data_IF_625579340506
#
_entry.id   IF_625579340506
#
_cell.length_a   1.000
_cell.length_b   1.000
_cell.length_c   1.000
_cell.angle_alpha   90.00
_cell.angle_beta   90.00
_cell.angle_gamma   90.00
#
_symmetry.space_group_name_H-M   'P 1'
#
loop_
_entity.id
_entity.type
_entity.pdbx_description
1 polymer ?
#
# COMPACT_ATOMS: atom_id res chain seq x y z
N UNK A 1 13.65 -22.81 9.71
CA UNK A 1 13.87 -21.85 8.42
C UNK A 1 15.39 -20.89 9.03
N UNK A 2 15.99 -21.19 7.78
CA UNK A 2 17.54 -20.18 8.05
C UNK A 2 17.11 -18.50 8.46
N UNK A 3 18.51 -18.43 9.36
CA UNK A 3 18.22 -17.17 10.03
C UNK A 3 18.26 -15.95 9.24
N UNK A 4 17.17 -14.67 9.53
CA UNK A 4 17.19 -13.60 8.98
C UNK A 4 15.41 -13.59 8.16
N UNK A 5 15.23 -14.89 7.89
CA UNK A 5 13.60 -15.27 7.42
C UNK A 5 12.77 -15.32 8.42
N UNK A 6 11.31 -15.20 8.17
CA UNK A 6 10.63 -15.16 9.16
C UNK A 6 9.33 -15.10 8.43
N UNK A 7 8.61 -16.02 8.60
CA UNK A 7 7.24 -16.32 7.96
C UNK A 7 6.26 -16.39 9.04
N UNK A 8 4.94 -15.55 8.53
CA UNK A 8 3.90 -15.32 9.56
C UNK A 8 2.63 -15.72 8.45
N UNK A 9 1.88 -16.56 9.20
CA UNK A 9 0.51 -16.86 7.99
C UNK A 9 -0.78 -16.94 9.09
N UNK A 10 -1.47 -15.86 8.06
CA UNK A 10 -3.03 -16.23 9.12
C UNK A 10 -4.10 -16.85 8.60
N UNK A 11 -5.08 -17.24 8.61
CA UNK A 11 -5.87 -17.74 8.10
C UNK A 11 -7.39 -17.69 9.70
N UNK A 12 -7.70 -16.00 9.28
CA UNK A 12 -8.54 -15.66 10.85
C UNK A 12 -9.30 -14.86 10.75
N UNK A 13 -10.22 -15.09 11.42
CA UNK A 13 -11.66 -13.77 11.61
C UNK A 13 -11.63 -12.48 12.85
N UNK A 14 -11.21 -11.28 12.43
CA UNK A 14 -11.10 -10.50 13.42
C UNK A 14 -12.54 -10.85 14.40
N UNK A 15 -12.34 -10.73 15.54
CA UNK A 15 -13.33 -11.02 16.45
C UNK A 15 -13.90 -9.65 17.33
N UNK A 16 -13.47 -8.81 16.87
CA UNK A 16 -13.69 -7.35 17.75
C UNK A 16 -13.06 -6.52 16.78
N UNK A 17 -13.13 -4.71 16.89
CA UNK A 17 -13.17 -3.86 15.93
C UNK A 17 -11.11 -3.31 16.92
N UNK A 18 -10.72 -3.11 16.54
CA UNK A 18 -9.34 -2.96 17.01
C UNK A 18 -7.93 -2.39 16.53
N UNK A 19 -7.10 -1.53 16.41
CA UNK A 19 -5.87 -1.03 16.07
C UNK A 19 -4.34 -1.74 16.51
N UNK A 20 -4.48 -3.27 15.92
CA UNK A 20 -2.68 -3.86 16.44
C UNK A 20 -1.61 -2.91 16.17
N UNK A 21 -0.71 -2.64 16.71
CA UNK A 21 0.55 -1.76 16.55
C UNK A 21 1.81 -2.30 17.11
N UNK A 22 2.91 -2.37 16.32
CA UNK A 22 3.69 -2.98 16.39
C UNK A 22 5.39 -2.16 15.60
N UNK A 23 6.28 -3.15 15.57
CA UNK A 23 7.33 -2.59 14.92
C UNK A 23 7.37 -3.32 13.93
N UNK A 24 7.80 -2.73 12.38
CA UNK A 24 8.34 -3.22 11.34
C UNK A 24 9.67 -3.28 11.77
N UNK A 25 10.34 -4.33 10.97
CA UNK A 25 11.78 -4.56 11.44
C UNK A 25 12.88 -4.70 10.58
N UNK A 26 13.97 -3.66 10.20
CA UNK A 26 14.35 -3.66 8.82
C UNK A 26 14.35 -4.72 8.22
N UNK A 27 14.70 -4.47 7.01
CA UNK A 27 14.65 -5.53 5.76
C UNK A 27 13.27 -5.38 4.73
N UNK A 28 13.42 -6.53 3.61
CA UNK A 28 12.42 -6.95 2.76
C UNK A 28 11.04 -7.74 3.10
N UNK A 29 9.76 -6.92 3.06
CA UNK A 29 8.96 -7.72 3.47
C UNK A 29 8.73 -7.69 2.11
N UNK A 30 7.34 -9.24 2.12
CA UNK A 30 6.71 -9.48 1.22
C UNK A 30 5.34 -9.80 2.20
N UNK A 31 4.30 -9.42 1.01
CA UNK A 31 2.78 -9.53 1.88
C UNK A 31 1.78 -10.10 0.51
N UNK A 32 1.17 -10.97 1.06
CA UNK A 32 0.34 -11.49 0.06
C UNK A 32 -1.32 -11.79 0.58
N UNK A 33 -2.34 -11.14 -0.09
CA UNK A 33 -3.54 -11.45 0.45
C UNK A 33 -4.36 -12.57 0.03
N UNK A 34 -4.60 -13.94 0.50
CA UNK A 34 -5.41 -15.10 -0.56
C UNK A 34 -7.06 -14.71 -0.42
N UNK A 35 -7.04 -14.11 0.47
CA UNK A 35 -8.55 -13.95 0.91
C UNK A 35 -8.97 -12.82 1.87
N UNK A 36 -10.32 -12.13 1.70
CA UNK A 36 -10.49 -10.86 2.66
C UNK A 36 -10.44 -9.71 2.25
N UNK A 37 -9.78 -9.11 2.95
CA UNK A 37 -9.33 -7.73 3.15
C UNK A 37 -8.32 -7.73 4.22
N UNK A 38 -7.24 -6.77 3.66
CA UNK A 38 -5.97 -6.42 4.90
C UNK A 38 -5.94 -4.99 4.69
N UNK A 39 -6.00 -4.03 5.98
CA UNK A 39 -5.34 -2.65 6.05
C UNK A 39 -4.86 -2.75 7.06
N UNK A 40 -3.69 -1.86 6.89
CA UNK A 40 -2.38 -2.03 7.43
C UNK A 40 -1.88 -0.97 7.27
N UNK A 41 -0.72 -0.31 7.95
CA UNK A 41 0.03 1.13 7.38
C UNK A 41 1.66 0.89 8.54
N UNK A 42 2.42 1.57 7.42
CA UNK A 42 3.89 1.51 7.73
C UNK A 42 4.01 3.16 8.06
N UNK A 43 4.73 3.26 8.95
CA UNK A 43 5.02 4.62 9.18
C UNK A 43 3.61 5.72 8.99
N UNK A 44 4.03 6.21 7.92
CA UNK A 44 2.40 7.35 7.29
C UNK A 44 2.22 6.66 5.73
N UNK A 45 2.47 5.43 5.87
CA UNK A 45 2.20 4.67 4.41
C UNK A 45 1.31 3.28 4.51
N UNK A 46 -0.09 4.05 4.11
CA UNK A 46 -1.21 2.98 4.66
C UNK A 46 -1.77 2.20 3.44
N UNK A 47 -1.87 0.67 3.39
CA UNK A 47 -2.08 -0.35 2.39
C UNK A 47 -3.35 -0.93 2.30
N UNK A 48 -4.01 -0.65 1.50
CA UNK A 48 -5.49 -1.55 1.79
C UNK A 48 -5.51 -2.67 0.44
N UNK A 49 -5.29 -3.74 0.94
CA UNK A 49 -5.37 -4.97 -0.14
C UNK A 49 -7.06 -5.75 0.21
N UNK A 50 -7.35 -6.45 -0.94
CA UNK A 50 -8.74 -7.07 -0.97
C UNK A 50 -8.55 -7.78 -2.43
N UNK A 51 -8.97 -8.86 -2.01
CA UNK A 51 -9.16 -10.17 -2.57
C UNK A 51 -11.27 -10.04 -3.83
N UNK A 52 -11.87 -9.64 -2.64
CA UNK A 52 -13.30 -9.55 -3.46
C UNK A 52 -13.49 -8.02 -4.44
N UNK A 53 -14.03 -8.15 -5.54
CA UNK A 53 -15.03 -6.58 -5.58
C UNK A 53 -16.08 -6.02 -5.46
N UNK A 54 -16.42 -6.79 -3.62
CA UNK A 54 -17.38 -6.40 -2.59
C UNK A 54 -16.36 -5.51 -1.97
N UNK A 55 -16.52 -4.26 -2.13
CA UNK A 55 -15.71 -3.48 -0.79
C UNK A 55 -16.38 -4.09 0.10
N UNK A 56 -15.79 -4.06 1.25
CA UNK A 56 -15.86 -4.76 2.91
C UNK A 56 -16.25 -3.59 3.80
N UNK A 57 -17.25 -2.46 2.94
CA UNK A 57 -17.80 -1.62 4.05
C UNK A 57 -19.33 -2.32 3.89
N UNK A 58 -19.49 -3.32 4.82
CA UNK A 58 -20.40 -3.80 5.79
C UNK A 58 -20.68 -2.80 6.66
N UNK A 59 -21.58 -1.69 6.11
CA UNK A 59 -21.98 -0.89 7.48
C UNK A 59 -23.25 -0.23 6.58
N UNK A 60 -24.59 -0.82 7.76
CA UNK A 60 -25.74 -0.64 7.78
C UNK A 60 -26.74 -0.21 6.67
N UNK A 61 -27.72 -1.48 6.78
CA UNK A 61 -29.15 -1.06 7.25
C UNK A 61 -29.64 -0.82 5.18
N UNK A 62 -30.16 -1.76 4.30
CA UNK A 62 -31.52 -1.71 3.94
C UNK A 62 -31.67 -0.41 3.19
N UNK A 63 -31.40 -0.20 2.54
CA UNK A 63 -32.70 0.77 1.26
C UNK A 63 -32.90 -0.01 0.25
N UNK A 64 -33.65 -0.26 -0.21
CA UNK A 64 -33.98 -0.88 -2.01
C UNK A 64 -34.63 0.45 -2.45
N UNK A 65 -33.46 0.64 -3.21
CA UNK A 65 -34.05 2.03 -4.55
C UNK A 65 -32.85 3.00 -4.88
N UNK A 66 -31.75 2.54 -5.65
CA UNK A 66 -31.16 3.10 -6.37
C UNK A 66 -30.51 2.26 -7.69
N UNK A 67 -31.41 3.24 -8.84
CA UNK A 67 -31.21 2.40 -10.33
C UNK A 67 -29.86 2.25 -10.46
N UNK A 68 -29.90 1.29 -10.89
CA UNK A 68 -28.22 0.88 -12.01
C UNK A 68 -28.30 2.39 -12.88
N UNK A 69 -27.40 3.04 -12.75
CA UNK A 69 -26.30 3.42 -14.04
C UNK A 69 -25.03 3.40 -13.74
N UNK A 70 -23.92 3.49 -14.28
CA UNK A 70 -22.73 3.71 -14.60
C UNK A 70 -21.79 2.44 -14.21
N UNK A 71 -20.99 2.22 -15.44
CA UNK A 71 -19.93 1.36 -15.77
C UNK A 71 -18.86 1.74 -14.55
N UNK A 72 -18.78 0.16 -13.94
CA UNK A 72 -17.59 0.18 -12.40
C UNK A 72 -16.55 0.32 -13.39
N UNK A 73 -15.82 1.07 -13.25
CA UNK A 73 -14.64 0.88 -13.63
C UNK A 73 -13.49 -0.02 -13.26
N UNK A 74 -12.55 -0.52 -13.54
CA UNK A 74 -11.89 -2.05 -13.20
C UNK A 74 -11.08 -1.23 -12.15
N UNK A 75 -11.27 -1.69 -10.61
CA UNK A 75 -10.47 -1.30 -9.62
C UNK A 75 -9.36 -2.19 -9.60
N UNK A 76 -8.17 -1.82 -10.15
CA UNK A 76 -6.78 -2.84 -10.56
C UNK A 76 -6.85 -3.40 -8.65
N UNK A 77 -7.57 -4.80 -8.50
CA UNK A 77 -7.32 -5.53 -7.11
C UNK A 77 -5.91 -5.61 -7.15
N UNK A 78 -5.30 -5.23 -6.27
CA UNK A 78 -3.99 -5.28 -5.06
C UNK A 78 -4.24 -6.15 -4.11
N UNK A 79 -3.28 -6.95 -4.63
CA UNK A 79 -3.18 -8.52 -3.91
C UNK A 79 -2.05 -8.77 -3.09
N UNK A 80 -0.93 -7.88 -3.34
CA UNK A 80 0.11 -7.96 -2.87
C UNK A 80 1.40 -6.89 -3.02
N UNK A 81 1.86 -6.60 -1.93
CA UNK A 81 3.09 -6.20 -2.15
C UNK A 81 4.49 -6.25 -1.61
N UNK A 82 5.78 -5.71 -2.02
CA UNK A 82 6.75 -5.68 -1.17
C UNK A 82 7.29 -4.57 -0.83
N UNK A 83 7.82 -4.41 0.66
CA UNK A 83 8.46 -3.34 1.32
C UNK A 83 9.20 -3.44 1.74
N UNK A 84 10.13 -2.38 1.50
CA UNK A 84 11.63 -2.55 1.98
C UNK A 84 11.62 -1.17 3.15
N UNK A 85 12.19 -1.40 4.22
CA UNK A 85 12.18 -1.14 5.98
C UNK A 85 14.15 -0.95 5.85
N UNK A 86 14.41 0.19 5.88
CA UNK A 86 15.59 0.61 5.75
C UNK A 86 16.07 0.72 7.62
N UNK A 87 15.19 1.40 8.28
CA UNK A 87 15.32 1.11 9.78
C UNK A 87 13.93 0.72 10.75
N UNK A 88 13.97 0.49 11.98
CA UNK A 88 12.52 0.29 12.58
C UNK A 88 11.12 1.25 12.71
N UNK A 89 10.31 0.98 11.97
CA UNK A 89 9.23 1.70 11.74
C UNK A 89 7.71 1.46 12.50
N UNK A 90 6.95 2.32 12.75
CA UNK A 90 5.51 1.68 13.41
C UNK A 90 4.42 0.96 12.46
N UNK A 91 4.79 -0.36 12.47
CA UNK A 91 3.47 -1.39 12.01
C UNK A 91 2.17 -1.29 12.58
N UNK A 92 0.95 -0.88 12.04
CA UNK A 92 -0.40 -0.95 12.47
C UNK A 92 -1.14 -1.49 11.49
N UNK A 93 -2.22 -2.44 12.14
CA UNK A 93 -3.04 -3.24 11.43
C UNK A 93 -4.55 -2.96 12.23
N UNK A 94 -5.07 -2.26 11.15
CA UNK A 94 -6.69 -2.34 11.32
C UNK A 94 -7.54 -3.59 11.23
N UNK A 95 -8.05 -4.30 12.15
CA UNK A 95 -8.84 -5.12 12.45
C UNK A 95 -10.36 -4.51 12.22
N UNK A 96 -11.17 -5.08 11.61
CA UNK A 96 -12.93 -4.97 11.60
C UNK A 96 -13.70 -6.30 12.38
N UNK A 97 -14.51 -5.88 13.21
CA UNK A 97 -15.30 -7.48 13.84
C UNK A 97 -16.15 -8.09 12.75
N UNK A 98 -15.46 -9.18 12.51
CA UNK A 98 -16.46 -9.93 11.10
C UNK A 98 -15.49 -9.93 10.17
N UNK A 99 -14.25 -9.28 9.35
CA UNK A 99 -13.38 -9.10 8.97
C UNK A 99 -12.52 -10.94 8.94
N UNK A 100 -12.32 -10.99 7.48
CA UNK A 100 -11.66 -12.10 7.23
C UNK A 100 -10.21 -11.78 6.51
N UNK A 101 -9.64 -12.36 6.74
CA UNK A 101 -7.83 -12.14 6.16
C UNK A 101 -6.95 -13.53 5.91
N UNK A 102 -6.95 -14.41 5.16
CA UNK A 102 -5.69 -15.12 4.81
C UNK A 102 -4.86 -15.07 3.88
N UNK A 103 -4.12 -14.93 4.73
CA UNK A 103 -3.08 -14.02 4.03
C UNK A 103 -1.08 -14.55 4.75
N UNK A 104 -0.02 -14.30 3.73
CA UNK A 104 0.92 -14.98 3.95
C UNK A 104 1.57 -13.65 4.25
N UNK A 105 3.03 -13.49 4.86
CA UNK A 105 3.87 -12.41 5.61
C UNK A 105 5.25 -12.89 5.43
N UNK A 106 5.93 -12.58 4.61
CA UNK A 106 7.47 -13.03 4.97
C UNK A 106 8.33 -11.76 5.33
N UNK A 107 9.28 -11.86 5.91
CA UNK A 107 10.40 -10.89 6.40
C UNK A 107 11.67 -11.25 6.27
N UNK A 108 12.26 -10.60 5.43
CA UNK A 108 14.00 -10.84 4.86
C UNK A 108 14.84 -9.59 5.51
N UNK A 109 15.62 -10.14 6.54
CA UNK A 109 16.83 -9.40 7.29
C UNK A 109 17.73 -8.81 5.69
N UNK A 110 18.46 -7.74 6.31
CA UNK A 110 19.48 -7.20 5.14
C UNK A 110 20.70 -8.47 5.11
N UNK A 111 21.27 -8.98 6.48
CA UNK A 111 21.95 -10.46 6.86
C UNK A 111 21.41 -11.30 5.25
N UNK A 112 20.38 -11.80 5.55
CA UNK A 112 19.98 -12.60 4.70
C UNK A 112 19.79 -12.71 3.03
N UNK A 113 19.71 -11.58 2.85
CA UNK A 113 19.76 -10.62 1.10
C UNK A 113 20.82 -11.20 1.08
N UNK A 114 21.69 -10.30 1.78
CA UNK A 114 23.25 -10.20 1.64
C UNK A 114 24.34 -11.87 1.08
N UNK A 115 23.51 -12.37 2.48
CA UNK A 115 23.94 -13.92 1.86
C UNK A 115 23.40 -14.80 0.33
N UNK A 116 22.15 -14.55 0.28
CA UNK A 116 22.07 -14.68 -1.09
C UNK A 116 22.75 -14.44 -2.09
N UNK A 117 23.22 -12.84 -2.01
CA UNK A 117 23.76 -11.97 -3.14
C UNK A 117 25.40 -12.79 -3.31
N UNK A 118 25.91 -13.09 -2.07
CA UNK A 118 27.23 -13.74 -2.11
C UNK A 118 27.39 -15.26 -2.63
N UNK A 119 25.91 -15.89 -2.19
CA UNK A 119 25.92 -17.20 -2.78
C UNK A 119 25.58 -17.25 -4.20
N UNK A 120 25.19 -16.37 -4.88
CA UNK A 120 24.30 -16.03 -6.16
C UNK A 120 25.89 -15.57 -7.28
N UNK A 121 26.93 -14.91 -6.51
CA UNK A 121 27.69 -13.79 -7.15
C UNK A 121 27.36 -12.79 -8.13
N UNK A 122 26.00 -12.99 -8.05
CA UNK A 122 25.32 -11.52 -9.22
C UNK A 122 25.50 -10.59 -8.41
N UNK A 123 24.81 -9.32 -9.15
CA UNK A 123 24.13 -8.38 -8.96
C UNK A 123 23.27 -8.37 -8.46
N UNK A 124 22.17 -7.29 -7.28
CA UNK A 124 20.75 -7.67 -7.62
C UNK A 124 20.06 -6.79 -8.44
N UNK A 125 19.28 -7.34 -9.37
CA UNK A 125 18.50 -7.08 -10.21
C UNK A 125 18.33 -5.32 -9.75
N UNK A 126 18.63 -4.33 -11.36
CA UNK A 126 18.47 -2.98 -10.42
C UNK A 126 17.18 -2.26 -9.75
N UNK A 127 15.87 -2.81 -10.22
CA UNK A 127 14.94 -2.56 -9.71
C UNK A 127 14.82 -2.79 -8.20
N UNK A 128 15.34 -4.55 -7.83
CA UNK A 128 15.43 -4.80 -6.46
C UNK A 128 16.34 -3.91 -5.90
N UNK A 129 17.67 -3.10 -6.32
CA UNK A 129 18.75 -2.48 -5.68
C UNK A 129 17.77 -1.14 -5.31
N UNK A 130 17.10 -0.41 -6.07
CA UNK A 130 16.63 0.74 -6.33
C UNK A 130 15.36 0.68 -5.31
N UNK A 131 14.91 -0.41 -4.78
CA UNK A 131 13.96 -0.58 -3.88
C UNK A 131 14.22 -0.38 -2.23
N UNK A 132 15.52 -1.46 -2.30
CA UNK A 132 16.27 -1.80 -1.38
C UNK A 132 17.34 -0.58 -0.52
N UNK A 133 16.80 0.23 -1.71
CA UNK A 133 17.62 1.70 -1.15
C UNK A 133 16.92 2.91 -0.51
N UNK A 134 15.58 2.47 -0.74
CA UNK A 134 14.60 3.66 -0.10
C UNK A 134 13.97 2.88 0.94
N UNK A 135 13.82 3.70 1.93
CA UNK A 135 13.12 3.55 3.38
C UNK A 135 11.43 3.47 3.24
N UNK A 136 10.83 2.54 3.54
CA UNK A 136 9.35 2.51 3.44
C UNK A 136 8.83 2.58 1.75
N UNK A 137 9.96 1.97 0.95
CA UNK A 137 9.55 1.93 -0.30
C UNK A 137 8.75 0.82 -0.37
N UNK A 138 7.36 1.19 -1.42
CA UNK A 138 6.12 -0.28 -1.20
C UNK A 138 6.21 -0.63 -2.97
N UNK A 139 6.36 -1.53 -3.29
CA UNK A 139 6.30 -1.70 -5.11
C UNK A 139 5.02 -3.40 -4.38
N UNK A 140 3.22 -2.98 -5.31
CA UNK A 140 2.93 -3.61 -5.57
C UNK A 140 2.97 -4.68 -6.75
N UNK A 141 2.57 -6.09 -6.77
CA UNK A 141 2.84 -6.73 -7.81
C UNK A 141 1.83 -7.63 -7.71
N UNK A 142 1.22 -8.73 -9.16
CA UNK A 142 0.33 -9.43 -8.98
C UNK A 142 0.65 -10.91 -9.14
N UNK A 143 0.28 -11.99 -7.97
CA UNK A 143 0.62 -12.87 -7.47
C UNK A 143 0.49 -13.51 -9.12
N UNK A 144 1.38 -14.72 -9.62
CA UNK A 144 1.04 -15.48 -10.09
C UNK A 144 0.63 -16.80 -9.58
N UNK A 145 -0.13 -17.48 -11.16
CA UNK A 145 -1.25 -18.63 -10.07
C UNK A 145 -0.41 -19.82 -9.10
N UNK A 146 1.36 -19.26 -9.85
CA UNK A 146 2.02 -20.64 -8.77
C UNK A 146 2.59 -20.06 -7.58
N UNK A 147 2.50 -18.55 -7.63
CA UNK A 147 2.72 -17.90 -6.19
C UNK A 147 1.77 -17.81 -5.30
N UNK A 148 0.51 -18.31 -5.87
CA UNK A 148 -0.49 -18.89 -5.32
C UNK A 148 -0.56 -19.41 -4.61
N UNK A 149 -0.88 -20.39 -5.13
CA UNK A 149 -0.33 -22.17 -4.88
C UNK A 149 0.63 -22.56 -3.83
N UNK A 150 1.49 -21.73 -3.91
CA UNK A 150 2.89 -21.55 -3.16
C UNK A 150 2.28 -20.94 -1.65
N UNK A 151 1.82 -20.12 -1.62
CA UNK A 151 1.39 -19.43 -0.80
C UNK A 151 0.08 -20.06 0.27
N UNK A 152 -0.37 -20.64 -0.54
CA UNK A 152 -1.73 -21.47 0.21
C UNK A 152 -1.21 -22.61 0.43
N UNK A 153 -0.07 -23.46 -0.18
CA UNK A 153 0.31 -24.57 0.76
C UNK A 153 1.45 -23.71 1.91
N UNK A 154 1.68 -23.02 2.31
CA UNK A 154 2.37 -22.15 3.38
C UNK A 154 1.53 -21.86 4.33
N UNK A 155 0.48 -21.22 4.16
CA UNK A 155 -0.47 -21.00 5.66
C UNK A 155 -1.36 -22.18 5.91
N UNK A 156 -1.42 -23.41 4.89
CA UNK A 156 -2.53 -24.54 5.23
C UNK A 156 -1.36 -25.59 4.61
N UNK A 157 -0.16 -25.99 5.55
CA UNK A 157 0.76 -27.03 5.48
C UNK A 157 -0.11 -28.34 5.21
N UNK A 158 0.66 -28.84 4.88
CA UNK A 158 0.16 -30.71 5.56
C UNK A 158 0.55 -31.26 6.89
N UNK A 159 0.05 -32.34 7.24
CA UNK A 159 0.76 -32.21 8.59
C UNK A 159 1.80 -33.34 8.47
N UNK A 160 2.73 -32.75 8.80
CA UNK A 160 4.22 -33.39 9.03
C UNK A 160 4.88 -33.64 10.32
N UNK A 161 5.83 -34.45 10.39
CA UNK A 161 6.69 -34.51 11.91
C UNK A 161 7.51 -33.28 11.78
N UNK A 162 7.69 -32.58 13.03
CA UNK A 162 8.30 -31.37 12.99
C UNK A 162 9.47 -30.95 11.94
N UNK A 163 10.64 -31.97 11.98
CA UNK A 163 11.62 -31.76 10.99
C UNK A 163 11.35 -31.73 9.61
N UNK A 164 10.38 -32.60 9.04
CA UNK A 164 9.87 -32.39 7.72
C UNK A 164 9.04 -31.48 7.30
N UNK A 165 9.15 -30.96 8.59
CA UNK A 165 7.03 -29.48 8.17
C UNK A 165 8.43 -28.60 8.28
N UNK A 166 9.58 -28.28 8.85
CA UNK A 166 10.34 -27.21 8.70
C UNK A 166 10.81 -27.33 7.36
N UNK A 167 11.50 -28.27 6.96
CA UNK A 167 12.15 -28.54 5.38
C UNK A 167 10.99 -28.49 4.39
N UNK A 168 9.78 -28.67 4.19
CA UNK A 168 8.61 -28.19 3.59
C UNK A 168 8.31 -27.26 3.44
N UNK A 169 7.81 -26.18 4.56
CA UNK A 169 7.46 -24.90 4.67
C UNK A 169 8.88 -24.17 4.36
N UNK A 170 10.27 -24.39 4.45
CA UNK A 170 11.09 -23.79 4.01
C UNK A 170 11.44 -23.92 2.58
N UNK A 171 10.94 -24.93 1.75
CA UNK A 171 11.48 -25.10 0.23
C UNK A 171 10.38 -23.99 -0.60
N UNK A 172 9.22 -24.24 0.32
CA UNK A 172 8.21 -23.60 -0.01
C UNK A 172 7.83 -22.31 -0.18
N UNK A 173 8.58 -21.68 0.54
CA UNK A 173 9.30 -20.41 0.76
C UNK A 173 9.72 -19.94 -0.12
N UNK A 174 11.33 -20.49 -0.49
CA UNK A 174 12.64 -20.27 -1.07
C UNK A 174 11.62 -20.48 -2.87
N UNK A 175 10.66 -21.17 -3.07
CA UNK A 175 10.30 -21.35 -4.26
C UNK A 175 9.12 -20.26 -4.61
N UNK A 176 8.36 -19.82 -3.75
CA UNK A 176 7.52 -18.15 -3.53
C UNK A 176 8.41 -17.36 -3.79
N UNK A 177 9.67 -17.16 -3.25
CA UNK A 177 10.34 -15.71 -3.60
C UNK A 177 11.12 -16.10 -5.05
N UNK A 178 11.38 -17.34 -5.39
CA UNK A 178 12.05 -16.86 -6.71
C UNK A 178 10.77 -16.86 -7.79
N UNK A 179 9.55 -16.85 -7.50
CA UNK A 179 8.60 -16.99 -8.27
C UNK A 179 8.11 -15.23 -8.08
N UNK A 180 8.46 -15.11 -7.28
CA UNK A 180 8.36 -13.10 -6.92
C UNK A 180 9.40 -12.40 -7.33
N UNK A 181 10.41 -12.97 -7.71
CA UNK A 181 12.12 -12.27 -8.07
C UNK A 181 12.10 -12.08 -9.61
N UNK A 182 11.56 -13.61 -9.77
CA UNK A 182 11.70 -13.58 -10.96
C UNK A 182 11.67 -12.49 -12.01
N UNK A 183 10.64 -12.15 -12.63
CA UNK A 183 9.82 -10.78 -13.07
C UNK A 183 10.45 -9.55 -12.90
N UNK A 184 11.10 -9.56 -11.66
CA UNK A 184 12.03 -8.21 -11.18
C UNK A 184 13.33 -8.43 -12.58
N UNK A 185 14.04 -9.56 -12.32
CA UNK A 185 15.25 -10.42 -13.55
C UNK A 185 14.65 -9.86 -14.80
N UNK A 186 13.48 -10.99 -15.01
CA UNK A 186 13.44 -10.48 -16.65
C UNK A 186 12.36 -8.67 -17.52
N UNK A 187 12.28 -8.18 -16.65
CA UNK A 187 12.03 -6.62 -16.52
C UNK A 187 13.33 -5.98 -17.53
N UNK A 188 14.35 -6.53 -16.40
CA UNK A 188 15.84 -5.99 -16.94
C UNK A 188 15.66 -5.86 -18.10
N UNK A 189 15.82 -6.77 -19.01
CA UNK A 189 15.76 -7.67 -20.15
C UNK A 189 15.02 -7.20 -21.73
N UNK A 190 14.11 -6.29 -21.07
CA UNK A 190 13.10 -5.82 -22.18
C UNK A 190 12.44 -4.50 -21.38
N UNK A 191 12.68 -3.36 -22.81
CA UNK A 191 12.10 -2.28 -22.66
C UNK A 191 10.64 -1.94 -22.80
N UNK A 192 10.06 -2.88 -21.19
CA UNK A 192 8.29 -2.33 -21.61
C UNK A 192 8.13 -1.08 -21.40
N UNK A 193 7.06 -0.36 -22.01
CA UNK A 193 6.39 0.32 -22.32
C UNK A 193 5.48 0.79 -20.64
N UNK A 194 4.94 -0.22 -19.84
CA UNK A 194 4.92 0.25 -18.71
C UNK A 194 5.18 0.17 -17.35
N UNK A 195 6.76 -0.63 -17.41
CA UNK A 195 7.79 0.21 -16.13
C UNK A 195 8.43 1.21 -16.36
N UNK A 196 8.36 1.54 -15.12
CA UNK A 196 8.50 3.39 -14.82
C UNK A 196 10.38 2.81 -14.46
N UNK A 197 11.31 3.40 -15.79
CA UNK A 197 12.79 3.01 -15.43
C UNK A 197 12.99 3.87 -14.22
N UNK A 198 14.29 3.37 -13.28
CA UNK A 198 15.23 4.01 -12.27
C UNK A 198 14.87 5.75 -12.14
N UNK A 199 15.53 5.86 -13.38
CA UNK A 199 15.07 7.73 -13.43
C UNK A 199 13.94 8.17 -13.40
N UNK A 200 12.74 7.66 -13.98
CA UNK A 200 11.29 7.65 -14.16
C UNK A 200 10.97 7.33 -12.72
N UNK A 201 11.40 6.74 -11.90
CA UNK A 201 10.52 6.26 -10.49
C UNK A 201 11.04 7.52 -9.80
N UNK A 202 12.34 8.21 -9.46
CA UNK A 202 13.32 8.74 -8.71
C UNK A 202 12.53 10.71 -9.24
N UNK A 203 12.01 10.62 -10.69
CA UNK A 203 11.51 11.68 -10.63
C UNK A 203 10.01 12.08 -10.45
N UNK A 204 8.99 10.45 -10.26
CA UNK A 204 7.77 10.21 -9.49
C UNK A 204 7.87 10.87 -8.21
N UNK A 205 9.10 10.20 -7.39
CA UNK A 205 9.25 10.37 -6.16
C UNK A 205 9.22 11.93 -5.58
N UNK A 206 10.24 12.65 -6.76
CA UNK A 206 10.61 13.85 -6.48
C UNK A 206 8.91 14.60 -6.73
N UNK A 207 8.30 14.38 -7.53
CA UNK A 207 7.47 15.12 -7.65
C UNK A 207 6.18 14.75 -6.61
N UNK A 208 5.68 13.75 -6.32
CA UNK A 208 5.25 13.44 -5.02
C UNK A 208 5.90 13.98 -3.87
N UNK A 209 7.14 14.22 -3.43
CA UNK A 209 7.60 15.12 -2.55
C UNK A 209 6.92 16.50 -2.84
N UNK A 210 7.05 17.46 -4.06
CA UNK A 210 6.54 18.41 -4.55
C UNK A 210 4.63 18.70 -4.02
N UNK A 211 4.42 17.48 -4.78
CA UNK A 211 2.67 18.00 -4.10
C UNK A 211 2.26 17.63 -2.72
N UNK A 212 3.44 17.08 -2.08
CA UNK A 212 2.94 17.20 -0.65
C UNK A 212 3.93 18.46 -0.16
N UNK A 213 4.24 19.11 -0.91
CA UNK A 213 4.67 20.50 -0.29
C UNK A 213 3.24 21.65 -0.26
N UNK A 214 3.38 22.91 0.04
CA UNK A 214 3.20 23.67 -0.13
C UNK A 214 3.02 25.05 -1.57
N UNK A 215 4.56 24.37 -2.24
CA UNK A 215 4.71 25.25 -2.99
C UNK A 215 3.38 24.26 -4.40
N UNK A 216 2.87 22.95 -4.15
CA UNK A 216 1.76 22.72 -5.35
C UNK A 216 0.25 22.79 -5.55
N UNK A 217 0.08 24.02 -4.26
CA UNK A 217 -1.41 24.04 -3.69
C UNK A 217 -2.06 25.02 -4.56
N UNK A 218 -1.61 25.85 -5.04
CA UNK A 218 -2.36 26.72 -6.13
C UNK A 218 -2.13 26.18 -7.63
N UNK A 219 -1.07 25.26 -7.86
CA UNK A 219 -1.00 25.15 -9.29
C UNK A 219 -1.71 24.28 -9.84
N UNK A 220 -2.16 24.09 -11.40
CA UNK A 220 -2.78 23.57 -12.58
C UNK A 220 -1.85 22.32 -12.57
N UNK A 221 -2.85 21.31 -13.23
CA UNK A 221 -2.43 20.07 -13.67
C UNK A 221 -1.38 19.91 -14.71
N UNK A 222 -1.44 21.29 -15.68
CA UNK A 222 -0.48 21.92 -16.66
C UNK A 222 0.49 22.03 -16.39
N UNK A 223 0.53 23.18 -14.88
CA UNK A 223 1.93 23.73 -14.29
C UNK A 223 2.69 22.28 -13.80
N UNK A 224 1.85 21.44 -13.10
CA UNK A 224 2.45 20.27 -12.65
C UNK A 224 3.38 19.36 -13.03
N UNK A 225 2.42 19.59 -14.46
CA UNK A 225 3.36 18.69 -15.48
C UNK A 225 4.77 19.21 -15.95
N UNK A 226 4.48 20.93 -16.47
CA UNK A 226 5.69 21.57 -16.55
C UNK A 226 6.95 21.57 -15.56
N UNK A 227 6.21 21.80 -14.50
CA UNK A 227 7.52 21.10 -13.44
C UNK A 227 8.28 20.50 -13.01
N UNK A 228 7.88 18.75 -13.88
CA UNK A 228 8.23 17.78 -13.76
C UNK A 228 9.00 17.50 -14.62
N UNK A 229 8.84 18.31 -15.76
CA UNK A 229 9.44 18.52 -17.02
C UNK A 229 8.79 17.10 -17.96
N UNK A 230 7.79 17.01 -18.11
CA UNK A 230 6.75 15.78 -19.03
C UNK A 230 4.99 16.41 -19.53
N UNK A 231 4.32 15.24 -19.87
CA UNK A 231 3.27 16.22 -20.56
C UNK A 231 2.14 15.72 -19.32
N UNK A 232 1.06 16.18 -18.93
CA UNK A 232 0.38 16.34 -18.08
C UNK A 232 -0.16 14.41 -17.95
N UNK A 233 -0.10 14.07 -19.58
CA UNK A 233 -0.92 12.65 -19.61
C UNK A 233 0.14 11.41 -19.71
N UNK A 234 1.77 11.83 -19.59
CA UNK A 234 2.69 11.41 -19.12
C UNK A 234 3.15 11.15 -17.76
N UNK A 235 2.36 11.79 -17.04
CA UNK A 235 2.69 12.26 -15.60
C UNK A 235 1.64 11.43 -15.39
N UNK A 236 0.28 11.78 -15.38
CA UNK A 236 -0.76 10.69 -15.31
C UNK A 236 -0.34 9.10 -15.31
N UNK A 237 0.01 9.07 -16.06
CA UNK A 237 0.64 7.88 -16.39
C UNK A 237 1.80 7.21 -15.42
N UNK A 238 2.38 7.60 -15.61
CA UNK A 238 3.44 7.41 -14.88
C UNK A 238 3.52 7.38 -13.26
N UNK A 239 2.77 8.15 -12.90
CA UNK A 239 2.14 8.73 -11.25
C UNK A 239 1.37 7.73 -10.56
N UNK A 240 0.57 7.23 -11.63
CA UNK A 240 -0.13 6.21 -11.46
C UNK A 240 0.32 4.83 -11.49
N UNK A 241 1.45 4.75 -12.84
CA UNK A 241 2.19 3.10 -12.53
C UNK A 241 2.88 3.25 -11.70
N UNK A 242 3.57 4.21 -10.43
CA UNK A 242 4.19 4.20 -9.31
C UNK A 242 3.73 4.20 -8.13
N UNK A 243 2.33 4.78 -7.99
CA UNK A 243 2.06 5.26 -6.81
C UNK A 243 0.32 4.35 -6.75
N UNK A 244 -0.16 3.66 -7.95
CA UNK A 244 -1.40 3.27 -7.70
C UNK A 244 -2.62 3.88 -8.19
N UNK A 245 -2.62 5.65 -7.69
CA UNK A 245 -3.39 6.25 -8.04
C UNK A 245 -2.78 7.61 -9.00
N UNK A 246 -4.14 8.83 -9.01
CA UNK A 246 -3.57 9.43 -9.48
C UNK A 246 -3.19 10.82 -9.02
N UNK A 247 -2.51 11.72 -9.49
CA UNK A 247 -2.09 13.10 -9.50
C UNK A 247 -3.13 13.61 -8.67
N UNK A 248 -3.90 13.62 -9.09
CA UNK A 248 -5.23 14.18 -8.63
C UNK A 248 -5.51 14.15 -7.44
N UNK A 249 -5.72 12.85 -7.51
CA UNK A 249 -6.45 11.83 -6.20
C UNK A 249 -5.53 12.20 -5.00
N UNK A 250 -4.13 12.26 -5.70
CA UNK A 250 -3.44 12.07 -4.14
C UNK A 250 -3.03 13.25 -3.63
N UNK A 251 -2.64 14.62 -4.40
CA UNK A 251 -3.56 16.15 -4.17
C UNK A 251 -4.86 15.91 -3.24
N UNK A 252 -5.57 15.95 -3.87
CA UNK A 252 -7.23 15.96 -2.94
C UNK A 252 -6.86 15.00 -1.57
N UNK A 253 -6.27 13.40 -1.41
CA UNK A 253 -5.81 13.05 -0.49
C UNK A 253 -5.11 13.94 0.48
N UNK A 254 -4.37 14.37 -0.05
CA UNK A 254 -3.13 15.00 1.36
C UNK A 254 -3.94 16.40 1.54
N UNK A 255 -4.40 16.93 1.31
CA UNK A 255 -5.25 18.31 0.94
C UNK A 255 -6.53 17.56 2.62
N UNK A 256 -7.65 16.74 1.92
CA UNK A 256 -8.07 16.40 2.98
C UNK A 256 -7.42 16.04 4.03
N UNK A 257 -6.13 15.16 4.15
CA UNK A 257 -5.18 14.95 5.78
C UNK A 257 -4.62 16.00 5.99
N UNK A 258 -4.27 17.54 5.45
CA UNK A 258 -4.02 18.45 5.96
C UNK A 258 -5.36 19.64 6.86
N UNK A 259 -6.22 19.33 6.13
CA UNK A 259 -7.46 20.00 6.98
C UNK A 259 -7.60 19.06 8.11
N UNK A 260 -7.70 17.78 7.96
CA UNK A 260 -7.94 17.11 8.95
C UNK A 260 -7.42 17.34 10.24
N UNK A 261 -5.79 17.35 10.03
CA UNK A 261 -4.70 17.89 10.94
C UNK A 261 -5.26 19.39 11.61
N UNK A 262 -5.75 19.99 10.99
CA UNK A 262 -5.68 21.81 11.28
C UNK A 262 -6.91 21.68 12.48
N UNK A 263 -7.84 21.09 11.62
CA UNK A 263 -9.19 20.98 12.62
C UNK A 263 -9.07 19.60 14.12
N UNK A 264 -8.04 19.08 14.19
CA UNK A 264 -7.76 18.47 15.29
C UNK A 264 -7.34 19.07 16.18
N UNK A 265 -6.23 19.49 15.32
CA UNK A 265 -4.86 20.25 16.52
C UNK A 265 -5.08 21.35 16.26
N UNK A 266 -5.31 22.21 15.78
CA UNK A 266 -5.37 23.72 15.61
C UNK A 266 -6.51 24.25 15.96
N UNK A 267 -8.16 24.01 16.19
CA UNK A 267 -9.15 23.99 16.19
C UNK A 267 -9.57 25.07 14.99
N UNK A 268 -8.97 24.59 13.37
CA UNK A 268 -9.55 25.17 12.73
C UNK A 268 -10.89 25.63 12.48
N UNK A 269 -12.04 26.19 12.36
CA UNK A 269 -13.16 26.95 11.98
C UNK A 269 -13.33 25.49 10.41
N UNK A 270 -14.85 24.67 10.31
CA UNK A 270 -15.12 23.98 9.31
C UNK A 270 -14.86 24.91 8.08
N UNK A 271 -15.05 26.15 7.89
CA UNK A 271 -14.54 27.25 6.98
C UNK A 271 -13.43 27.25 6.54
N UNK A 272 -11.99 27.33 7.25
CA UNK A 272 -11.05 27.66 7.67
C UNK A 272 -10.44 26.37 6.58
N UNK A 273 -10.66 25.16 7.55
CA UNK A 273 -10.45 23.68 7.26
C UNK A 273 -10.78 22.98 5.52
N UNK A 274 -11.85 23.96 5.06
CA UNK A 274 -12.58 23.49 3.47
C UNK A 274 -11.68 24.17 2.76
N UNK A 275 -11.25 25.67 2.97
CA UNK A 275 -10.05 26.33 2.30
C UNK A 275 -8.78 26.29 1.96
N UNK A 276 -8.69 25.28 3.42
CA UNK A 276 -6.99 24.49 3.42
C UNK A 276 -7.02 23.00 2.14
N UNK A 277 -8.00 22.33 2.18
CA UNK A 277 -8.59 21.22 1.41
C UNK A 277 -9.00 21.45 -0.01
N UNK A 278 -8.49 23.20 -0.18
CA UNK A 278 -9.01 23.51 -1.60
C UNK A 278 -10.65 24.06 -2.21
N UNK A 279 -11.42 23.44 -1.35
CA UNK A 279 -12.95 23.69 -1.42
C UNK A 279 -13.58 24.69 -1.34
N UNK A 280 -13.96 25.57 -2.64
CA UNK A 280 -14.80 26.55 -2.36
C UNK A 280 -16.19 26.55 -1.54
N UNK A 281 -16.63 25.34 -1.15
CA UNK A 281 -17.92 25.29 -0.30
C UNK A 281 -17.75 24.12 0.51
N UNK A 282 -17.41 25.14 1.99
CA UNK A 282 -17.67 24.17 3.39
C UNK A 282 -18.64 22.44 3.42
N UNK A 283 -20.13 22.68 2.36
CA UNK A 283 -20.87 22.02 2.26
C UNK A 283 -19.90 20.53 1.30
N UNK A 284 -19.42 20.55 0.18
CA UNK A 284 -18.83 20.05 -0.60
C UNK A 284 -17.62 19.42 0.34
N UNK A 285 -17.24 19.86 0.95
CA UNK A 285 -15.42 19.68 2.24
C UNK A 285 -16.56 18.34 3.27
N UNK A 286 -17.27 18.98 3.64
CA UNK A 286 -18.02 18.11 5.00
C UNK A 286 -18.49 16.75 4.10
N UNK A 287 -19.42 16.44 3.08
CA UNK A 287 -19.33 15.56 2.02
C UNK A 287 -18.37 14.80 2.08
N UNK A 288 -17.48 15.73 1.26
CA UNK A 288 -15.87 14.60 0.81
C UNK A 288 -14.71 14.15 2.52
N UNK A 289 -15.16 14.89 2.96
CA UNK A 289 -14.14 14.52 4.54
C UNK A 289 -15.39 13.35 5.15
N UNK A 290 -16.35 13.56 5.49
CA UNK A 290 -17.51 12.26 5.76
C UNK A 290 -17.21 10.92 5.24
N UNK A 291 -17.10 11.37 3.61
CA UNK A 291 -17.18 9.92 2.64
C UNK A 291 -15.64 9.41 2.90
N UNK A 292 -14.67 10.76 3.67
CA UNK A 292 -13.04 9.70 3.48
C UNK A 292 -13.06 9.44 4.75
N UNK A 293 -13.16 9.59 5.99
CA UNK A 293 -12.45 9.90 7.59
C UNK A 293 -14.13 8.84 8.47
N UNK A 294 -15.40 9.03 7.72
CA UNK A 294 -16.20 8.42 8.34
C UNK A 294 -17.09 9.26 9.39
N UNK A 295 -16.10 10.33 10.17
CA UNK A 295 -16.93 11.39 10.83
C UNK A 295 -17.16 13.13 9.84
N UNK A 296 -17.83 13.57 10.77
CA UNK A 296 -17.77 14.88 10.37
C UNK A 296 -16.96 16.02 10.48
N UNK A 297 -16.47 16.92 9.83
CA UNK A 297 -15.61 18.10 10.31
C UNK A 297 -15.51 18.54 11.37
N UNK A 298 -17.08 18.98 11.88
CA UNK A 298 -17.81 19.42 13.29
C UNK A 298 -17.74 18.28 14.29
N UNK A 299 -17.52 17.00 14.10
CA UNK A 299 -17.30 16.07 15.33
C UNK A 299 -15.85 15.82 15.63
N UNK A 300 -14.44 16.07 14.12
CA UNK A 300 -13.39 15.48 14.30
C UNK A 300 -12.35 17.10 15.08
N UNK A 301 -12.91 18.21 15.33
CA UNK A 301 -12.97 19.35 15.97
C UNK A 301 -13.14 19.16 17.42
N UNK A 302 -14.36 18.57 17.22
CA UNK A 302 -14.95 18.61 19.38
C UNK A 302 -14.14 17.35 19.94
N UNK A 303 -13.24 16.39 19.02
CA UNK A 303 -13.09 15.02 19.93
C UNK A 303 -11.57 15.91 20.62
N UNK A 304 -10.78 16.50 20.35
CA UNK A 304 -9.64 16.92 21.27
C UNK A 304 -10.30 18.16 22.32
N UNK A 305 -11.33 18.54 22.64
CA UNK A 305 -11.37 19.11 23.99
C UNK A 305 -11.96 18.85 24.66
N UNK A 306 -11.96 17.01 25.47
CA UNK A 306 -11.79 16.65 26.25
C UNK A 306 -10.66 16.32 27.31
#
# INVERSE_FOLDING_TARGET
MRPGLRVHADDATDEFDAVMSGQCTPGLHLVLLLEGALDVSYGDRRVLLTTDGRSACRDAAARPNATRSSAARPHVRMQSFLLNALQPDTFRRRLSKGGYARRLSLAMSDEWLAHLQAASRAALPERLDSMLSAHLAIRFWQPTPRATALAEQIVRPPSYQPMLQAIYLESRVLELLADVFAPLEAEAAQPSDAALGSRDYRRMAELRAFLASDAAQDLSLDDIARHAGMSANAMQRQFRAAYGTTVFDFIREHHLQRARLALERDAVSVKQAAALAGYTSAANFATAYKRRFGVTPTLARRSDRR
#
